data_IF_781899429315
#
_entry.id   IF_781899429315
#
_cell.length_a   1.000
_cell.length_b   1.000
_cell.length_c   1.000
_cell.angle_alpha   90.00
_cell.angle_beta   90.00
_cell.angle_gamma   90.00
#
_symmetry.space_group_name_H-M   'P 1'
#
loop_
_entity.id
_entity.type
_entity.pdbx_description
1 polymer ?
#
# COMPACT_ATOMS: atom_id res chain seq x y z
N UNK A 1 -10.99 -2.28 18.99
CA UNK A 1 -10.09 -1.24 19.82
C UNK A 1 -11.21 -0.31 21.33
N UNK A 2 -12.18 -0.38 21.04
CA UNK A 2 -13.20 -0.55 22.42
C UNK A 2 -13.39 -1.32 22.95
N UNK A 3 -13.49 -2.77 22.84
CA UNK A 3 -13.89 -3.79 23.41
C UNK A 3 -12.40 -4.15 24.30
N UNK A 4 -11.23 -3.75 23.67
CA UNK A 4 -9.92 -4.11 24.18
C UNK A 4 -10.23 -2.57 25.92
N UNK A 5 -9.71 -1.81 25.39
CA UNK A 5 -10.14 -0.68 26.83
C UNK A 5 -11.16 -1.40 27.67
N UNK A 6 -11.99 -1.58 27.02
CA UNK A 6 -12.94 -1.74 28.63
C UNK A 6 -12.42 -3.01 29.26
N UNK A 7 -12.28 -4.55 28.38
CA UNK A 7 -11.75 -5.63 28.81
C UNK A 7 -10.41 -5.70 29.81
N UNK A 8 -9.18 -4.32 29.44
CA UNK A 8 -8.09 -4.36 29.83
C UNK A 8 -7.41 -5.68 29.78
N UNK A 9 -6.32 -5.69 31.01
CA UNK A 9 -5.59 -6.63 30.95
C UNK A 9 -4.42 -7.11 29.85
N UNK A 10 -3.96 -6.13 29.09
CA UNK A 10 -3.55 -6.54 27.64
C UNK A 10 -3.81 -6.50 26.47
N UNK A 11 -5.45 -6.95 26.54
CA UNK A 11 -6.24 -7.41 25.42
C UNK A 11 -5.90 -6.80 24.32
N UNK A 12 -5.15 -5.32 24.35
CA UNK A 12 -4.77 -4.80 22.73
C UNK A 12 -3.54 -6.06 21.63
N UNK A 13 -2.97 -6.45 22.91
CA UNK A 13 -1.45 -7.33 22.31
C UNK A 13 -2.28 -8.04 21.51
N UNK A 14 -4.01 -8.96 21.97
CA UNK A 14 -4.44 -10.17 21.15
C UNK A 14 -5.20 -9.26 20.03
N UNK A 15 -5.62 -8.27 19.76
CA UNK A 15 -6.51 -7.41 18.85
C UNK A 15 -5.74 -7.41 17.69
N UNK A 16 -5.58 -8.35 16.97
CA UNK A 16 -5.04 -8.22 15.24
C UNK A 16 -5.54 -6.61 13.91
N UNK A 17 -5.04 -5.88 14.53
CA UNK A 17 -5.63 -4.86 13.92
C UNK A 17 -4.78 -3.74 13.41
N UNK A 18 -5.44 -3.01 12.11
CA UNK A 18 -4.39 -1.77 11.65
C UNK A 18 -5.98 -0.63 11.49
N UNK A 19 -5.43 0.53 11.64
CA UNK A 19 -6.59 1.89 12.00
C UNK A 19 -7.87 1.64 12.29
N UNK A 20 -8.17 0.38 13.32
CA UNK A 20 -9.45 0.32 13.66
C UNK A 20 -9.73 -1.24 12.85
N UNK A 21 -9.61 -1.66 11.90
CA UNK A 21 -9.89 -2.55 11.08
C UNK A 21 -9.26 -4.13 11.77
N UNK A 22 -10.26 -4.83 11.55
CA UNK A 22 -9.26 -6.50 12.13
C UNK A 22 -8.54 -6.95 10.77
N UNK A 23 -7.35 -7.65 10.87
CA UNK A 23 -6.75 -8.79 10.04
C UNK A 23 -7.59 -9.14 9.65
N UNK A 24 -7.14 -9.33 8.57
CA UNK A 24 -7.60 -10.00 6.85
C UNK A 24 -8.19 -11.60 6.94
N UNK A 25 -7.46 -12.16 7.86
CA UNK A 25 -7.37 -13.76 8.36
C UNK A 25 -6.14 -14.02 7.25
N UNK A 26 -5.53 -13.68 7.03
CA UNK A 26 -4.20 -14.12 6.59
C UNK A 26 -2.73 -13.86 7.38
N UNK A 27 -2.06 -13.83 7.25
CA UNK A 27 -0.19 -13.80 8.21
C UNK A 27 0.36 -13.25 6.92
N UNK A 28 0.95 -12.24 7.54
CA UNK A 28 2.16 -11.41 6.75
C UNK A 28 3.44 -11.41 7.05
N UNK A 29 3.33 -11.70 8.05
CA UNK A 29 4.84 -12.34 8.88
C UNK A 29 6.29 -12.56 8.24
N UNK A 30 5.78 -13.12 6.60
CA UNK A 30 6.54 -14.11 5.68
C UNK A 30 6.64 -13.18 4.68
N UNK A 31 5.99 -12.13 4.45
CA UNK A 31 5.47 -11.85 3.44
C UNK A 31 5.83 -10.08 3.32
N UNK A 32 6.80 -9.40 3.45
CA UNK A 32 7.03 -7.92 4.21
C UNK A 32 6.37 -6.40 3.11
N UNK A 33 6.19 -7.14 1.81
CA UNK A 33 5.05 -6.29 0.82
C UNK A 33 3.94 -6.19 1.24
N UNK A 34 3.32 -7.30 1.82
CA UNK A 34 1.92 -7.62 1.84
C UNK A 34 1.76 -6.90 3.42
N UNK A 35 2.81 -7.16 4.29
CA UNK A 35 2.34 -6.40 5.62
C UNK A 35 2.34 -4.74 5.90
N UNK A 36 3.48 -4.30 4.23
CA UNK A 36 3.33 -2.99 4.35
C UNK A 36 1.89 -2.48 3.57
N UNK A 37 1.76 -3.34 2.93
CA UNK A 37 0.39 -2.95 2.40
C UNK A 37 -0.70 -2.71 3.35
N UNK A 38 -0.71 -3.68 4.33
CA UNK A 38 -1.86 -3.39 5.08
C UNK A 38 -1.51 -2.69 6.87
N UNK A 39 -0.25 -2.19 6.54
CA UNK A 39 -0.16 -1.07 7.50
C UNK A 39 -0.13 0.42 7.18
N UNK A 40 -0.09 0.47 5.69
CA UNK A 40 -0.01 1.83 5.09
C UNK A 40 -1.46 2.02 4.34
N UNK A 41 -2.35 0.92 4.44
CA UNK A 41 -3.57 1.31 3.73
C UNK A 41 -4.97 1.90 4.24
N UNK A 42 -5.26 2.87 3.73
CA UNK A 42 -5.92 4.63 4.22
C UNK A 42 -7.10 3.96 5.10
N UNK A 43 -7.69 2.55 4.69
CA UNK A 43 -8.90 2.22 5.55
C UNK A 43 -8.58 0.96 6.48
N UNK A 44 -7.05 1.14 6.89
CA UNK A 44 -6.69 0.12 7.80
C UNK A 44 -6.39 -1.15 7.03
N UNK A 45 -6.49 -2.23 8.08
CA UNK A 45 -6.23 -4.05 7.59
C UNK A 45 -7.11 -4.11 6.27
N UNK A 46 -6.27 -3.88 5.01
CA UNK A 46 -7.27 -4.11 3.73
C UNK A 46 -6.42 -4.41 2.70
N UNK A 47 -6.45 -5.82 2.22
CA UNK A 47 -5.55 -6.00 0.95
C UNK A 47 -6.09 -5.31 -0.52
N UNK A 48 -7.62 -4.80 -0.57
CA UNK A 48 -7.14 -3.87 -1.68
C UNK A 48 -7.13 -2.78 -1.68
N UNK A 49 -6.64 -1.85 -0.91
CA UNK A 49 -5.62 -0.94 -0.98
C UNK A 49 -4.50 -0.84 -1.87
N UNK A 50 -3.80 -2.07 -1.61
CA UNK A 50 -2.03 -2.36 -2.36
C UNK A 50 -1.50 -2.62 -2.76
N UNK A 51 -2.13 -4.30 -2.17
CA UNK A 51 -1.70 -5.42 -2.02
C UNK A 51 -0.40 -6.12 -3.56
N UNK A 52 0.35 -5.83 -3.54
CA UNK A 52 1.05 -6.67 -4.96
C UNK A 52 1.16 -7.98 -4.26
N UNK A 53 0.00 -8.75 -5.12
CA UNK A 53 -0.08 -9.82 -4.89
C UNK A 53 1.18 -11.56 -6.29
N UNK A 54 0.93 -10.28 -7.10
CA UNK A 54 2.26 -10.89 -8.37
C UNK A 54 2.89 -11.29 -7.50
N UNK A 55 3.62 -10.70 -6.57
CA UNK A 55 4.60 -10.62 -5.43
C UNK A 55 5.20 -12.33 -5.18
N UNK A 56 4.13 -12.75 -5.39
CA UNK A 56 3.76 -14.29 -4.43
C UNK A 56 4.17 -15.28 -6.06
N UNK A 57 4.34 -14.84 -6.93
CA UNK A 57 4.34 -15.37 -7.82
C UNK A 57 5.88 -15.56 -8.57
N UNK A 58 7.02 -15.04 -8.28
CA UNK A 58 8.40 -15.60 -8.35
C UNK A 58 8.85 -15.00 -9.59
N UNK A 59 8.13 -14.47 -10.41
CA UNK A 59 8.26 -13.97 -11.47
C UNK A 59 9.61 -13.08 -11.72
N UNK A 60 10.17 -12.92 -12.98
CA UNK A 60 11.78 -12.55 -13.38
C UNK A 60 12.06 -11.39 -12.99
N UNK A 61 12.91 -10.88 -12.85
CA UNK A 61 13.04 -9.51 -12.83
C UNK A 61 12.30 -8.27 -13.64
N UNK A 62 13.09 -9.18 -15.07
CA UNK A 62 12.89 -8.29 -16.12
C UNK A 62 11.32 -7.99 -16.28
N UNK A 63 10.70 -8.78 -16.02
CA UNK A 63 8.94 -9.08 -16.25
C UNK A 63 8.39 -8.07 -15.07
N UNK A 64 9.13 -8.01 -13.43
CA UNK A 64 8.47 -7.47 -12.60
C UNK A 64 8.87 -5.49 -13.01
N UNK A 65 10.31 -5.69 -13.76
CA UNK A 65 10.47 -4.34 -14.13
C UNK A 65 10.07 -3.56 -15.55
N UNK A 66 9.47 -4.24 -16.38
CA UNK A 66 8.02 -4.09 -17.51
C UNK A 66 7.08 -3.79 -16.71
N UNK A 67 6.35 -4.16 -15.63
CA UNK A 67 4.87 -4.07 -14.85
C UNK A 67 5.42 -2.75 -13.89
N UNK A 68 6.14 -2.89 -13.20
CA UNK A 68 6.46 -1.44 -12.19
C UNK A 68 7.28 -0.15 -12.67
N UNK A 69 7.53 -0.69 -13.97
CA UNK A 69 8.08 0.61 -14.70
C UNK A 69 6.95 1.31 -15.61
N UNK A 70 5.85 0.64 -15.50
CA UNK A 70 4.90 1.60 -16.08
C UNK A 70 3.35 1.59 -15.21
N UNK A 71 3.10 3.31 -15.66
CA UNK A 71 2.84 3.94 -16.75
C UNK A 71 4.26 4.97 -16.57
N UNK A 72 4.88 4.87 -15.14
CA UNK A 72 6.09 5.54 -15.02
C UNK A 72 7.01 5.19 -14.70
N UNK A 73 8.54 5.82 -15.43
CA UNK A 73 9.63 4.77 -14.97
C UNK A 73 10.02 4.59 -13.96
N UNK A 74 10.73 3.74 -14.04
CA UNK A 74 11.04 2.83 -12.73
C UNK A 74 12.83 2.12 -12.72
N UNK A 75 13.41 2.77 -11.92
CA UNK A 75 15.24 2.17 -12.10
C UNK A 75 15.61 1.93 -11.29
N UNK A 76 15.06 2.09 -10.01
CA UNK A 76 15.01 1.79 -8.34
C UNK A 76 14.91 0.02 -8.67
N UNK A 77 15.51 -0.39 -6.85
CA UNK A 77 15.67 -2.02 -6.64
C UNK A 77 14.31 -2.44 -6.76
N UNK A 78 14.19 -3.59 -7.62
CA UNK A 78 13.21 -4.53 -7.52
C UNK A 78 13.87 -6.08 -6.59
N UNK A 79 12.77 -6.80 -6.56
CA UNK A 79 13.53 -8.59 -6.15
C UNK A 79 12.03 -9.51 -6.17
N UNK A 80 12.12 -10.46 -6.82
CA UNK A 80 11.32 -11.37 -7.32
C UNK A 80 11.11 -12.42 -5.89
N UNK A 81 11.42 -12.09 -4.81
CA UNK A 81 11.85 -12.68 -3.82
C UNK A 81 10.64 -12.39 -2.53
N UNK A 82 9.60 -12.84 -2.48
CA UNK A 82 8.86 -12.13 -1.86
C UNK A 82 8.78 -11.96 0.26
N UNK A 83 9.49 -12.89 0.12
CA UNK A 83 10.40 -12.43 1.77
C UNK A 83 11.35 -11.23 1.90
N UNK A 84 11.90 -10.70 1.20
CA UNK A 84 12.75 -9.81 0.87
C UNK A 84 12.27 -8.32 1.18
N UNK A 85 12.44 -7.86 1.31
CA UNK A 85 12.34 -5.85 2.30
C UNK A 85 12.97 -5.34 0.95
N UNK A 86 13.91 -5.43 -0.06
CA UNK A 86 14.15 -4.13 -0.82
C UNK A 86 13.12 -4.34 -1.94
N UNK A 87 13.02 -3.17 -2.51
CA UNK A 87 12.17 -2.66 -3.92
C UNK A 87 10.42 -3.24 -3.51
N UNK A 88 10.86 -3.73 -2.22
CA UNK A 88 8.73 -3.94 -1.90
C UNK A 88 7.99 -2.78 -1.56
N UNK A 89 8.62 -1.56 -1.21
CA UNK A 89 7.79 -0.24 -1.13
C UNK A 89 7.13 -0.16 -2.56
N UNK A 90 8.33 0.17 -3.13
CA UNK A 90 7.98 0.62 -4.69
C UNK A 90 6.75 -0.16 -5.19
N UNK A 91 6.97 -1.45 -5.29
CA UNK A 91 5.53 -2.67 -5.47
C UNK A 91 4.67 -2.16 -4.67
N UNK A 92 4.14 -2.27 -3.34
CA UNK A 92 3.04 -1.65 -2.69
C UNK A 92 2.79 0.01 -2.89
N UNK A 93 3.65 0.82 -3.26
CA UNK A 93 3.27 2.30 -3.87
C UNK A 93 2.48 2.15 -5.13
N UNK A 94 3.25 1.34 -6.40
CA UNK A 94 2.88 1.35 -7.51
C UNK A 94 1.68 0.21 -7.83
N UNK A 95 1.11 -0.88 -6.63
CA UNK A 95 -0.08 -0.97 -6.45
C UNK A 95 -0.98 -0.66 -6.30
N UNK A 96 -0.37 0.37 -5.10
CA UNK A 96 -1.78 1.78 -4.80
C UNK A 96 -2.37 2.23 -5.27
N UNK A 97 -1.63 2.75 -6.84
CA UNK A 97 -1.74 3.89 -7.65
C UNK A 97 -2.95 2.93 -8.73
N UNK A 98 -2.40 1.74 -9.23
CA UNK A 98 -3.09 0.75 -10.04
C UNK A 98 -4.52 0.57 -8.75
N UNK A 99 -4.45 0.09 -7.70
CA UNK A 99 -6.09 0.18 -7.09
C UNK A 99 -6.63 0.88 -7.55
N UNK A 100 -6.25 2.48 -6.85
CA UNK A 100 -7.10 3.72 -7.05
C UNK A 100 -7.49 4.22 -8.79
N UNK A 101 -6.68 3.70 -9.35
CA UNK A 101 -6.87 3.78 -10.31
C UNK A 101 -8.19 3.20 -11.52
N UNK A 102 -8.27 1.83 -10.99
CA UNK A 102 -8.97 0.78 -11.39
C UNK A 102 -10.56 1.37 -10.61
N UNK A 103 -10.43 1.81 -9.17
CA UNK A 103 -11.54 2.02 -8.82
C UNK A 103 -12.25 3.22 -9.21
N UNK A 104 -11.22 4.30 -9.54
CA UNK A 104 -12.20 5.43 -10.12
C UNK A 104 -12.69 5.64 -11.42
N UNK A 105 -12.25 4.03 -12.05
CA UNK A 105 -12.65 3.64 -13.35
C UNK A 105 -14.32 2.72 -13.29
N UNK A 106 -14.33 1.91 -12.01
CA UNK A 106 -15.12 1.53 -11.55
C UNK A 106 -15.07 -0.17 -12.13
N UNK A 107 -13.90 -0.61 -12.26
CA UNK A 107 -13.95 -2.02 -12.75
C UNK A 107 -13.24 -2.74 -11.69
N UNK A 108 -13.78 -4.19 -11.49
CA UNK A 108 -13.23 -4.93 -10.56
C UNK A 108 -11.69 -5.23 -10.65
N UNK A 109 -10.98 -4.97 -9.63
CA UNK A 109 -9.55 -5.22 -8.96
C UNK A 109 -8.99 -6.43 -9.70
N UNK A 110 -10.17 -7.72 -10.21
CA UNK A 110 -9.30 -9.01 -10.45
C UNK A 110 -8.96 -8.74 -11.85
N UNK A 111 -9.76 -7.74 -12.61
CA UNK A 111 -9.07 -7.24 -14.35
C UNK A 111 -7.56 -6.21 -14.08
N UNK A 112 -7.03 -6.54 -13.22
CA UNK A 112 -5.70 -5.75 -13.02
C UNK A 112 -4.27 -6.49 -12.65
N UNK A 113 -2.86 -6.25 -12.71
CA UNK A 113 -2.17 -6.81 -12.36
C UNK A 113 -1.96 -7.41 -10.60
N UNK A 114 -3.05 -7.22 -10.24
CA UNK A 114 -3.41 -7.85 -8.69
C UNK A 114 -3.43 -9.30 -9.10
N UNK A 115 -4.04 -10.01 -10.12
CA UNK A 115 -4.63 -11.54 -10.75
C UNK A 115 -3.33 -12.10 -11.91
N UNK A 116 -2.67 -11.38 -12.37
CA UNK A 116 -1.92 -11.69 -13.42
C UNK A 116 -1.48 -10.80 -14.29
N UNK A 117 -0.05 -10.66 -14.67
CA UNK A 117 0.77 -10.19 -14.89
C UNK A 117 0.73 -9.34 -16.09
N UNK A 118 -0.62 -9.96 -17.04
CA UNK A 118 -0.88 -10.09 -18.52
C UNK A 118 -1.93 -9.16 -18.44
N UNK A 119 -2.45 -9.24 -17.14
CA UNK A 119 -4.07 -8.68 -17.21
C UNK A 119 -3.87 -6.91 -17.14
N UNK A 120 -4.97 -6.20 -18.16
CA UNK A 120 -5.00 -4.69 -18.23
C UNK A 120 -4.68 -4.18 -16.98
N UNK A 121 -3.97 -3.08 -17.48
CA UNK A 121 -3.35 -1.53 -16.58
C UNK A 121 -3.53 -0.62 -17.49
N UNK A 122 -2.96 0.36 -16.99
CA UNK A 122 -2.88 1.72 -17.41
C UNK A 122 -3.28 1.71 -18.75
N UNK A 123 -2.25 1.69 -19.80
CA UNK A 123 -2.28 1.68 -21.27
C UNK A 123 -3.40 1.12 -21.90
N UNK A 124 -4.40 0.24 -21.17
CA UNK A 124 -5.19 -0.13 -21.40
C UNK A 124 -6.57 0.48 -21.22
N UNK A 125 -6.46 0.83 -19.68
CA UNK A 125 -7.60 2.47 -19.37
C UNK A 125 -8.09 3.70 -19.65
N UNK A 126 -6.28 3.74 -20.46
CA UNK A 126 -6.89 4.92 -21.89
C UNK A 126 -7.98 4.58 -22.65
N UNK A 127 -7.58 3.56 -23.02
CA UNK A 127 -8.49 2.84 -24.25
C UNK A 127 -10.08 3.06 -24.22
N UNK A 128 -10.40 2.22 -22.55
CA UNK A 128 -11.38 2.09 -21.97
C UNK A 128 -11.88 3.55 -21.86
N UNK A 129 -12.01 4.09 -21.36
CA UNK A 129 -11.92 5.64 -20.86
C UNK A 129 -12.27 6.85 -22.02
N UNK A 130 -11.62 6.26 -23.20
CA UNK A 130 -11.53 6.97 -24.45
C UNK A 130 -13.15 6.37 -25.36
N UNK A 131 -13.22 5.04 -25.36
CA UNK A 131 -14.05 4.17 -26.11
C UNK A 131 -15.30 4.21 -25.40
N UNK A 132 -15.52 4.89 -23.91
CA UNK A 132 -16.93 4.48 -22.83
C UNK A 132 -16.96 6.19 -22.50
N UNK A 133 -16.91 7.38 -22.71
CA UNK A 133 -16.88 8.51 -21.87
C UNK A 133 -16.19 9.77 -22.82
N UNK A 134 -15.93 9.40 -24.01
CA UNK A 134 -14.99 10.32 -24.99
C UNK A 134 -13.60 11.37 -24.25
N UNK A 135 -13.33 10.49 -23.28
CA UNK A 135 -11.99 10.98 -22.43
C UNK A 135 -10.77 10.69 -23.15
N UNK A 136 -10.22 11.83 -23.80
CA UNK A 136 -8.47 11.12 -23.89
C UNK A 136 -7.92 11.65 -22.78
N UNK A 137 -7.12 10.31 -22.33
CA UNK A 137 -6.39 10.48 -20.99
C UNK A 137 -5.20 9.43 -21.47
N UNK A 138 -4.19 9.70 -21.03
CA UNK A 138 -2.99 8.95 -20.97
C UNK A 138 -2.45 7.94 -19.96
N UNK A 139 -1.75 7.18 -20.08
CA UNK A 139 -1.77 6.84 -18.66
C UNK A 139 -0.83 7.22 -17.84
N UNK A 140 -0.35 7.81 -18.18
CA UNK A 140 0.32 8.93 -16.88
C UNK A 140 -0.51 9.88 -16.60
N UNK A 141 -1.45 10.39 -17.34
CA UNK A 141 -2.75 10.86 -16.42
C UNK A 141 -3.41 10.21 -15.70
N UNK A 142 -3.58 9.11 -15.82
CA UNK A 142 -4.53 8.23 -14.95
C UNK A 142 -3.58 8.26 -13.57
N UNK A 143 -2.32 7.56 -13.85
CA UNK A 143 -1.68 7.22 -12.85
C UNK A 143 -1.70 8.67 -12.25
N UNK A 144 -1.61 9.79 -12.21
CA UNK A 144 -1.16 10.96 -11.66
C UNK A 144 -3.02 11.38 -11.01
N UNK A 145 -3.84 10.76 -11.46
CA UNK A 145 -4.96 11.13 -10.82
C UNK A 145 -5.64 10.15 -9.64
N UNK A 146 -4.74 8.50 -10.19
CA UNK A 146 -4.47 7.62 -8.82
C UNK A 146 -3.93 8.39 -7.31
N UNK A 147 -3.07 8.94 -7.84
CA UNK A 147 -2.10 9.74 -7.01
C UNK A 147 -3.18 10.77 -5.98
N UNK A 148 -3.61 11.35 -6.92
CA UNK A 148 -4.37 12.60 -6.22
C UNK A 148 -5.07 11.79 -5.35
N UNK A 149 -6.35 11.20 -5.58
CA UNK A 149 -7.09 10.21 -5.22
C UNK A 149 -6.50 10.05 -3.39
N UNK A 150 -5.39 9.02 -3.92
CA UNK A 150 -4.81 8.43 -2.45
C UNK A 150 -4.24 9.54 -1.50
N UNK A 151 -3.89 10.37 -2.22
CA UNK A 151 -3.13 11.78 -1.23
C UNK A 151 -4.44 12.48 -0.78
N UNK A 152 -5.07 12.59 -1.88
CA UNK A 152 -7.06 13.24 -0.32
C UNK A 152 -7.23 12.20 0.68
N UNK A 153 -7.01 11.08 0.54
CA UNK A 153 -7.38 9.93 1.76
C UNK A 153 -5.90 10.11 2.60
N UNK A 154 -4.71 10.71 2.43
CA UNK A 154 -3.88 10.84 3.23
C UNK A 154 -3.95 11.65 3.81
N UNK A 155 -4.31 12.71 3.35
CA UNK A 155 -5.08 14.32 4.13
C UNK A 155 -5.97 14.05 4.95
N UNK A 156 -7.14 13.24 4.53
CA UNK A 156 -8.19 13.09 5.54
C UNK A 156 -7.78 12.41 6.59
N UNK A 157 -7.00 11.19 6.82
CA UNK A 157 -6.50 10.60 7.54
C UNK A 157 -5.71 11.21 8.74
N UNK A 158 -4.85 12.03 7.90
CA UNK A 158 -3.82 13.08 9.65
C UNK A 158 -5.18 14.36 9.44
N UNK A 159 -5.58 14.61 9.39
CA UNK A 159 -7.01 15.64 9.83
C UNK A 159 -7.56 14.86 11.27
N UNK A 160 -8.01 13.57 10.78
CA UNK A 160 -8.90 12.78 11.81
C UNK A 160 -7.37 12.30 12.56
N UNK A 161 -5.94 12.63 12.73
CA UNK A 161 -5.11 12.27 13.75
C UNK A 161 -4.08 10.85 13.47
N UNK A 162 -4.25 10.59 12.12
CA UNK A 162 -3.19 9.97 12.14
C UNK A 162 -1.80 10.16 12.41
N UNK A 163 -0.87 8.95 13.37
CA UNK A 163 0.20 9.22 13.49
C UNK A 163 1.07 8.52 13.27
N UNK A 164 1.97 8.45 12.67
CA UNK A 164 2.89 7.71 11.99
C UNK A 164 2.67 5.97 13.21
N UNK A 165 3.20 6.00 14.39
CA UNK A 165 4.17 5.18 15.41
C UNK A 165 2.26 4.94 16.12
N UNK A 166 1.66 6.07 15.69
CA UNK A 166 0.23 5.56 16.97
C UNK A 166 -0.15 3.66 16.70
N UNK A 167 -0.39 2.94 17.28
CA UNK A 167 -0.92 1.40 17.12
C UNK A 167 -2.06 0.93 16.80
N UNK A 168 -3.36 2.77 16.99
CA UNK A 168 -4.22 2.55 16.91
C UNK A 168 -5.30 3.23 15.36
N UNK A 169 -4.45 4.27 14.89
CA UNK A 169 -4.55 4.75 14.16
C UNK A 169 -3.48 5.20 12.84
N UNK A 170 -2.12 4.51 13.59
CA UNK A 170 -0.75 4.54 12.40
C UNK A 170 -0.70 4.16 11.27
N UNK A 171 0.86 4.12 10.69
CA UNK A 171 0.90 2.63 10.04
C UNK A 171 2.13 1.52 10.47
N UNK A 172 1.19 1.40 11.50
CA UNK A 172 2.22 0.35 12.38
C UNK A 172 1.14 -0.90 12.62
N UNK A 173 2.02 -1.97 12.29
CA UNK A 173 1.45 -2.90 12.83
C UNK A 173 1.94 -3.43 14.43
N UNK A 174 0.63 -4.98 14.78
CA UNK A 174 0.47 -5.43 16.32
C UNK A 174 2.27 -5.92 16.20
N UNK A 175 2.73 -5.95 17.37
CA UNK A 175 3.97 -6.17 17.92
C UNK A 175 4.13 -7.72 17.70
N UNK A 176 3.24 -8.42 17.90
CA UNK A 176 2.78 -9.89 17.13
C UNK A 176 3.80 -10.33 15.78
N UNK A 177 3.63 -9.13 15.11
CA UNK A 177 4.06 -9.12 13.63
C UNK A 177 6.11 -9.40 13.88
N UNK A 178 6.19 -8.55 14.93
CA UNK A 178 8.25 -9.04 14.83
C UNK A 178 8.03 -9.49 16.53
N UNK A 179 7.53 -9.56 17.06
CA UNK A 179 7.96 -11.06 18.45
C UNK A 179 7.43 -12.33 18.40
N UNK A 180 6.57 -12.14 17.64
CA UNK A 180 5.44 -13.50 17.86
C UNK A 180 6.21 -14.77 16.36
N UNK A 181 7.14 -15.78 16.29
CA UNK A 181 7.25 -16.93 15.21
C UNK A 181 5.82 -17.27 14.46
N UNK A 182 5.58 -17.50 13.45
CA UNK A 182 4.26 -17.99 12.51
C UNK A 182 4.59 -19.49 13.07
N UNK A 183 3.51 -20.14 13.99
CA UNK A 183 3.77 -21.65 14.32
C UNK A 183 3.18 -22.63 12.85
N UNK A 184 2.30 -22.11 12.16
CA UNK A 184 1.70 -22.95 10.75
C UNK A 184 2.21 -21.86 10.22
N UNK A 185 1.88 -22.81 8.42
CA UNK A 185 1.65 -22.18 7.35
C UNK A 185 2.70 -22.77 6.14
N UNK A 186 3.19 -22.28 5.39
CA UNK A 186 3.93 -23.09 4.52
C UNK A 186 5.61 -23.14 5.24
N UNK A 187 6.24 -24.29 4.73
CA UNK A 187 7.22 -24.76 5.54
C UNK A 187 8.37 -23.57 5.92
N UNK A 188 8.73 -22.75 4.30
CA UNK A 188 9.90 -21.76 4.67
C UNK A 188 9.03 -20.15 5.05
N UNK A 189 7.88 -20.39 5.70
CA UNK A 189 7.07 -19.20 6.67
C UNK A 189 6.98 -19.79 7.93
N UNK A 190 6.87 -21.33 8.45
CA UNK A 190 6.89 -21.55 9.94
C UNK A 190 8.44 -20.86 10.48
N UNK A 191 8.41 -20.29 11.77
CA UNK A 191 9.21 -19.76 12.42
C UNK A 191 9.90 -18.24 12.18
N UNK A 192 8.95 -17.55 10.78
CA UNK A 192 8.97 -16.29 10.45
C UNK A 192 8.78 -15.43 11.43
N UNK A 193 9.01 -14.07 12.01
CA UNK A 193 8.66 -12.89 11.92
C UNK A 193 9.12 -11.86 11.27
N UNK A 194 8.82 -10.65 11.40
CA UNK A 194 9.50 -9.63 10.52
C UNK A 194 10.67 -9.17 11.48
N UNK A 195 11.44 -8.47 10.65
CA UNK A 195 12.34 -7.49 11.03
C UNK A 195 12.30 -6.05 11.67
N UNK A 196 11.19 -5.75 12.28
CA UNK A 196 11.13 -4.34 13.02
C UNK A 196 12.17 -3.44 12.12
N UNK A 197 13.16 -3.44 12.05
CA UNK A 197 14.00 -2.14 11.68
C UNK A 197 14.14 -1.95 9.94
N UNK A 198 14.17 -3.86 9.51
CA UNK A 198 14.21 -3.25 7.97
C UNK A 198 12.34 -2.78 7.79
N UNK A 199 11.49 -3.60 8.43
CA UNK A 199 9.94 -2.66 7.88
C UNK A 199 9.79 -1.46 8.22
N UNK A 200 10.14 -0.76 9.57
CA UNK A 200 10.55 0.59 9.63
C UNK A 200 10.98 1.63 8.49
N UNK A 201 12.17 1.16 7.22
CA UNK A 201 12.56 1.81 6.63
C UNK A 201 11.55 0.98 5.53
N UNK A 202 11.06 0.17 5.20
CA UNK A 202 10.22 -0.17 4.04
C UNK A 202 9.00 1.17 4.55
N UNK A 203 8.58 1.37 5.53
CA UNK A 203 7.83 2.34 5.47
C UNK A 203 8.43 4.02 5.44
N UNK A 204 9.80 4.25 5.31
CA UNK A 204 10.45 5.28 5.25
C UNK A 204 10.38 5.92 3.28
N UNK A 205 10.89 4.44 3.05
CA UNK A 205 10.86 4.45 1.27
C UNK A 205 9.38 4.70 0.75
N UNK A 206 8.29 3.73 1.11
CA UNK A 206 7.26 4.12 0.76
C UNK A 206 6.72 5.52 0.96
N UNK A 207 6.82 6.33 2.32
CA UNK A 207 6.58 7.79 2.11
C UNK A 207 7.32 8.39 1.22
N UNK A 208 8.53 7.90 0.95
CA UNK A 208 9.68 9.07 -0.02
C UNK A 208 8.92 8.73 -1.78
N UNK A 209 8.56 7.64 -2.21
CA UNK A 209 7.72 7.35 -2.85
C UNK A 209 6.31 8.20 -3.39
N UNK A 210 5.71 8.41 -2.24
CA UNK A 210 4.49 8.90 -2.08
C UNK A 210 4.68 10.41 -1.94
N UNK A 211 6.24 10.98 -1.84
CA UNK A 211 6.23 12.12 -1.63
C UNK A 211 5.55 12.68 -0.17
N UNK A 212 5.87 12.11 0.96
CA UNK A 212 5.34 12.12 2.01
C UNK A 212 6.95 12.66 3.34
N UNK A 213 7.10 13.15 4.47
CA UNK A 213 8.11 13.05 4.66
C UNK A 213 7.39 12.23 5.82
N UNK A 214 8.95 12.19 6.88
CA UNK A 214 9.42 11.10 7.73
C UNK A 214 8.46 10.87 8.55
N UNK A 215 7.45 11.80 9.10
CA UNK A 215 6.18 11.89 9.76
C UNK A 215 5.13 11.56 8.88
N UNK A 216 4.85 11.18 8.00
CA UNK A 216 4.08 11.18 7.06
C UNK A 216 2.84 11.59 6.64
N UNK A 217 3.51 13.08 6.96
CA UNK A 217 2.63 14.48 5.77
C UNK A 217 3.25 14.75 4.73
N UNK A 218 1.91 15.30 3.89
CA UNK A 218 2.59 15.44 2.09
C UNK A 218 3.53 16.99 2.76
N UNK A 219 4.52 16.46 1.57
CA UNK A 219 5.36 17.33 1.21
C UNK A 219 4.31 18.98 0.21
N UNK A 220 4.91 19.97 0.44
CA UNK A 220 4.41 21.50 -0.05
C UNK A 220 4.81 21.11 -1.90
N UNK A 221 5.97 20.68 -2.42
CA UNK A 221 6.05 20.34 -3.47
C UNK A 221 5.11 19.32 -3.60
N UNK A 222 5.25 18.48 -3.54
CA UNK A 222 3.93 17.13 -3.64
C UNK A 222 2.39 17.41 -3.76
N UNK A 223 1.93 18.79 -2.97
CA UNK A 223 0.83 19.30 -2.80
C UNK A 223 0.86 20.58 -4.23
N UNK A 224 1.90 20.67 -4.35
CA UNK A 224 1.49 21.21 -5.52
C UNK A 224 1.66 20.67 -7.12
N UNK A 225 1.88 19.59 -6.84
CA UNK A 225 2.58 18.56 -8.11
C UNK A 225 1.01 18.08 -8.66
N UNK A 226 0.40 17.34 -7.33
CA UNK A 226 -0.83 17.01 -7.30
C UNK A 226 -2.33 18.21 -7.12
N UNK A 227 -1.78 19.16 -7.89
CA UNK A 227 -3.19 20.07 -7.12
C UNK A 227 -4.15 20.26 -6.34
N UNK A 228 -3.37 19.72 -5.08
CA UNK A 228 -3.72 19.62 -3.72
C UNK A 228 -3.69 21.13 -2.77
N UNK A 229 -2.98 21.89 -3.34
CA UNK A 229 -2.32 23.16 -2.45
C UNK A 229 -3.23 23.50 -1.53
N UNK A 230 -4.43 23.93 -2.10
CA UNK A 230 -5.93 24.72 -1.62
C UNK A 230 -7.21 23.79 -1.27
N UNK A 231 -6.92 22.67 -1.09
CA UNK A 231 -7.25 21.61 -0.45
C UNK A 231 -7.64 21.42 0.60
N UNK A 232 -8.43 22.15 1.69
CA UNK A 232 -8.87 22.15 2.88
C UNK A 232 -8.53 21.03 4.09
N UNK A 233 -8.65 19.72 3.75
CA UNK A 233 -8.23 18.78 4.35
C UNK A 233 -6.49 18.65 4.71
N UNK A 234 -5.72 19.78 4.19
CA UNK A 234 -4.24 19.65 4.81
C UNK A 234 -4.62 20.92 5.45
N UNK A 235 -5.55 21.57 5.73
CA UNK A 235 -5.68 22.78 6.28
C UNK A 235 -5.95 23.37 7.75
N UNK A 236 -6.24 21.88 8.74
CA UNK A 236 -6.65 21.52 9.81
C UNK A 236 -5.77 21.62 11.10
#
# INVERSE_FOLDING_TARGET
>A
IQASEKIGKNSFDYLIQVKGMSNLHSDERGTPGLALNIATASRGSDHLRSRPAIDLYHLPEEVLRRIYGNPVPYDGPLSSEHTHYEGKPWQVFWQENCYMGVDCLGICKYHTTFLGATLPNFEDWSKVLYYNAGLDMTAEEIWDVARRCNMVERMYQIREGLKREDLKKGDMLNHRYFDEPCKRGAPDVVGRVLDKKKFVKMIDEFYEHKGLDKEGNPKPETLKELGLENEPSHLV
#
